data_IF_526975151351
#
_entry.id   IF_526975151351
#
_cell.length_a   1.000
_cell.length_b   1.000
_cell.length_c   1.000
_cell.angle_alpha   90.00
_cell.angle_beta   90.00
_cell.angle_gamma   90.00
#
_symmetry.space_group_name_H-M   'P 1'
#
loop_
_entity.id
_entity.type
_entity.pdbx_description
1 polymer ?
#
# COMPACT_ATOMS: atom_id res chain seq x y z
N UNK A 1 -23.55 -27.89 50.51
CA UNK A 1 -23.05 -27.63 49.72
C UNK A 1 -22.48 -29.59 48.86
N UNK A 2 -23.41 -30.67 48.05
CA UNK A 2 -22.59 -31.41 47.81
C UNK A 2 -21.18 -31.23 46.92
N UNK A 3 -20.37 -32.23 46.63
CA UNK A 3 -19.65 -32.43 46.09
C UNK A 3 -19.35 -31.93 43.95
N UNK A 4 -20.90 -32.68 43.72
CA UNK A 4 -21.27 -32.30 42.47
C UNK A 4 -21.60 -31.15 42.07
N UNK A 5 -21.82 -30.17 43.45
CA UNK A 5 -22.34 -28.37 43.04
C UNK A 5 -20.94 -27.74 43.09
N UNK A 6 -20.15 -28.41 42.99
CA UNK A 6 -18.62 -27.93 43.54
C UNK A 6 -18.26 -27.87 42.23
N UNK A 7 -18.10 -29.12 41.77
CA UNK A 7 -17.72 -29.43 40.48
C UNK A 7 -18.78 -28.68 39.17
N UNK A 8 -19.58 -27.94 39.36
CA UNK A 8 -20.62 -27.52 38.44
C UNK A 8 -20.24 -26.23 38.37
N UNK A 9 -19.64 -25.64 39.47
CA UNK A 9 -18.95 -24.02 39.71
C UNK A 9 -17.69 -24.04 39.19
N UNK A 10 -16.58 -25.26 39.48
CA UNK A 10 -15.57 -24.73 38.91
C UNK A 10 -15.63 -24.83 37.24
N UNK A 11 -16.29 -25.89 36.61
CA UNK A 11 -16.51 -25.41 35.35
C UNK A 11 -17.27 -24.23 34.88
N UNK A 12 -17.98 -23.70 35.34
CA UNK A 12 -18.51 -22.32 35.34
C UNK A 12 -17.57 -21.39 35.40
N UNK A 13 -16.56 -21.38 36.09
CA UNK A 13 -15.15 -20.09 36.34
C UNK A 13 -14.48 -21.04 35.45
N UNK A 14 -14.25 -21.87 34.76
CA UNK A 14 -13.37 -22.03 33.29
C UNK A 14 -13.97 -21.32 32.31
N UNK A 15 -15.22 -21.72 32.21
CA UNK A 15 -15.87 -21.15 31.16
C UNK A 15 -15.87 -19.47 31.22
N UNK A 16 -15.80 -19.07 32.15
CA UNK A 16 -15.60 -17.18 32.42
C UNK A 16 -14.06 -16.77 32.39
N UNK A 17 -13.36 -17.51 32.90
CA UNK A 17 -12.26 -17.58 32.16
C UNK A 17 -11.52 -17.64 30.46
N UNK A 18 -12.34 -18.86 29.84
CA UNK A 18 -12.05 -18.75 28.39
C UNK A 18 -12.68 -17.83 27.86
N UNK A 19 -14.05 -17.37 27.96
CA UNK A 19 -14.56 -16.23 27.46
C UNK A 19 -13.55 -14.72 27.53
N UNK A 20 -12.96 -14.31 28.91
CA UNK A 20 -11.76 -13.48 28.98
C UNK A 20 -10.82 -13.80 28.25
N UNK A 21 -10.07 -14.42 28.36
CA UNK A 21 -8.57 -15.14 27.01
C UNK A 21 -9.45 -14.61 25.66
N UNK A 22 -10.57 -15.25 25.06
CA UNK A 22 -11.04 -14.66 23.61
C UNK A 22 -10.75 -13.37 23.61
N UNK A 23 -11.80 -12.47 24.76
CA UNK A 23 -11.66 -11.70 24.51
C UNK A 23 -10.40 -10.30 24.38
N UNK A 24 -9.13 -10.47 24.56
CA UNK A 24 -8.48 -10.55 24.56
C UNK A 24 -7.47 -10.51 23.02
N UNK A 25 -7.76 -12.14 22.75
CA UNK A 25 -6.82 -12.26 21.47
C UNK A 25 -8.20 -11.95 20.48
N UNK A 26 -9.56 -11.27 20.41
CA UNK A 26 -9.93 -10.66 19.35
C UNK A 26 -9.67 -8.86 19.07
N UNK A 27 -8.63 -8.33 20.01
CA UNK A 27 -8.00 -6.99 19.45
C UNK A 27 -7.24 -6.98 18.61
N UNK A 28 -6.60 -8.21 19.38
CA UNK A 28 -5.02 -8.65 19.01
C UNK A 28 -5.39 -8.79 17.30
N UNK A 29 -5.98 -10.05 17.45
CA UNK A 29 -6.34 -10.57 15.83
C UNK A 29 -6.74 -9.91 14.92
N UNK A 30 -7.48 -8.46 15.27
CA UNK A 30 -8.09 -7.57 14.48
C UNK A 30 -7.07 -6.57 13.76
N UNK A 31 -5.80 -6.52 15.02
CA UNK A 31 -4.39 -5.46 14.69
C UNK A 31 -4.28 -6.24 13.12
N UNK A 32 -3.73 -7.66 13.44
CA UNK A 32 -3.12 -8.05 12.18
C UNK A 32 -3.79 -8.49 11.16
N UNK A 33 -5.41 -8.59 11.58
CA UNK A 33 -6.26 -8.41 10.37
C UNK A 33 -5.80 -7.26 9.47
N UNK A 34 -6.45 -5.73 10.14
CA UNK A 34 -5.87 -4.21 9.86
C UNK A 34 -4.20 -4.31 9.14
N UNK A 35 -3.31 -5.22 9.81
CA UNK A 35 -1.76 -4.99 9.47
C UNK A 35 -1.59 -5.13 7.98
N UNK A 36 -2.15 -6.87 7.72
CA UNK A 36 -1.89 -7.36 6.52
C UNK A 36 -2.90 -7.03 5.49
N UNK A 37 -3.95 -6.29 5.31
CA UNK A 37 -4.70 -5.35 4.42
C UNK A 37 -4.06 -4.52 4.19
N UNK A 38 -3.31 -3.60 4.93
CA UNK A 38 -3.10 -1.89 4.80
C UNK A 38 -1.70 -2.28 3.95
N UNK A 39 -0.99 -3.35 4.30
CA UNK A 39 0.54 -3.68 3.93
C UNK A 39 0.07 -4.66 2.23
N UNK A 40 -0.98 -4.81 2.05
CA UNK A 40 -1.38 -5.39 1.09
C UNK A 40 -1.81 -4.61 0.25
N UNK A 41 -2.67 -3.46 0.39
CA UNK A 41 -2.86 -2.32 -0.44
C UNK A 41 -1.76 -1.43 -1.08
N UNK A 42 -0.92 -1.15 -0.17
CA UNK A 42 0.37 -0.59 -0.32
C UNK A 42 1.47 -1.45 -1.37
N UNK A 43 1.64 -2.71 -1.25
CA UNK A 43 2.00 -3.53 -2.35
C UNK A 43 1.29 -3.56 -3.85
N UNK A 44 0.09 -3.58 -3.39
CA UNK A 44 -0.47 -3.59 -4.71
C UNK A 44 -0.99 -1.88 -5.44
N UNK A 45 -0.99 -1.16 -4.68
CA UNK A 45 -0.19 0.36 -5.24
C UNK A 45 0.73 0.57 -5.66
N UNK A 46 1.42 0.20 -5.41
CA UNK A 46 3.41 0.14 -5.86
C UNK A 46 3.13 -0.69 -6.88
N UNK A 47 2.56 -1.67 -7.36
CA UNK A 47 2.59 -2.75 -8.63
C UNK A 47 2.20 -1.81 -9.58
N UNK A 48 0.84 -0.74 -9.54
CA UNK A 48 -0.05 -0.36 -10.59
C UNK A 48 0.69 1.20 -10.90
N UNK A 49 1.38 1.77 -9.48
CA UNK A 49 2.21 2.97 -9.98
C UNK A 49 3.27 2.44 -10.89
N UNK A 50 3.77 1.55 -10.75
CA UNK A 50 4.84 0.57 -11.52
C UNK A 50 4.42 0.27 -13.02
N UNK A 51 3.25 0.12 -13.25
CA UNK A 51 2.81 0.16 -14.20
C UNK A 51 2.49 0.99 -15.18
N UNK A 52 1.65 2.43 -14.26
CA UNK A 52 1.85 3.55 -15.07
C UNK A 52 3.07 4.57 -15.23
N UNK A 53 3.84 3.83 -14.87
CA UNK A 53 5.50 4.34 -14.89
C UNK A 53 5.79 3.89 -16.57
N UNK A 54 5.47 2.40 -17.00
CA UNK A 54 5.96 1.98 -17.63
C UNK A 54 5.33 2.24 -19.28
N UNK A 55 3.80 2.46 -18.70
CA UNK A 55 3.16 2.66 -20.15
C UNK A 55 3.35 4.30 -20.54
N UNK A 56 3.74 4.72 -19.30
CA UNK A 56 3.90 6.17 -19.71
C UNK A 56 5.50 6.74 -20.33
N UNK A 57 6.60 5.64 -20.04
CA UNK A 57 7.80 5.69 -20.33
C UNK A 57 7.70 5.56 -21.85
N UNK A 58 6.75 4.01 -22.24
CA UNK A 58 7.16 3.50 -23.51
C UNK A 58 5.98 4.74 -24.65
N UNK A 59 5.03 5.28 -23.87
CA UNK A 59 4.50 6.15 -24.46
C UNK A 59 5.26 7.52 -24.87
N UNK A 60 6.28 8.25 -24.36
CA UNK A 60 7.32 8.80 -24.53
C UNK A 60 8.75 8.01 -25.47
N UNK A 61 8.91 7.05 -25.24
CA UNK A 61 9.91 6.28 -26.36
C UNK A 61 9.22 5.60 -27.70
N UNK A 62 8.00 5.91 -28.22
CA UNK A 62 7.72 5.69 -28.97
C UNK A 62 7.38 7.32 -30.14
N UNK A 63 7.18 8.05 -29.36
CA UNK A 63 6.99 9.74 -29.90
C UNK A 63 5.38 9.78 -29.18
N UNK A 64 4.83 9.69 -28.74
CA UNK A 64 3.18 9.41 -28.65
C UNK A 64 3.28 10.57 -27.80
N UNK A 65 3.93 11.15 -26.72
CA UNK A 65 3.92 12.02 -26.17
C UNK A 65 5.23 12.48 -26.64
N UNK A 66 4.77 14.58 -26.21
CA UNK A 66 5.72 14.80 -26.66
C UNK A 66 7.26 15.59 -25.80
N UNK A 67 6.70 15.61 -25.06
CA UNK A 67 8.29 15.56 -23.66
C UNK A 67 8.31 14.66 -22.27
N UNK A 68 9.44 14.88 -21.78
CA UNK A 68 9.29 14.54 -20.38
C UNK A 68 8.00 15.24 -19.18
N UNK A 69 7.90 15.85 -19.33
CA UNK A 69 7.25 16.95 -18.78
C UNK A 69 5.44 16.24 -19.01
N UNK A 70 4.76 16.13 -20.24
CA UNK A 70 3.76 15.42 -21.07
C UNK A 70 3.59 13.76 -20.54
N UNK A 71 4.71 13.83 -19.82
CA UNK A 71 5.04 12.40 -19.49
C UNK A 71 4.66 12.08 -18.02
N UNK A 72 5.25 13.22 -17.45
CA UNK A 72 4.89 12.99 -16.28
C UNK A 72 3.57 13.31 -15.63
N UNK A 73 3.10 14.46 -16.26
CA UNK A 73 2.09 15.04 -16.16
C UNK A 73 0.67 13.77 -16.54
N UNK A 74 0.67 13.25 -17.48
CA UNK A 74 -0.28 12.09 -18.02
C UNK A 74 0.13 10.65 -16.68
N UNK A 75 1.24 11.02 -16.39
CA UNK A 75 1.11 9.18 -15.18
C UNK A 75 0.54 10.16 -14.07
N UNK A 76 0.88 11.19 -13.85
CA UNK A 76 0.38 11.79 -12.25
C UNK A 76 -1.11 11.83 -12.48
N UNK A 77 -1.86 12.10 -14.11
CA UNK A 77 -3.17 12.31 -14.30
C UNK A 77 -3.54 10.71 -13.92
N UNK A 78 -3.07 9.27 -14.23
CA UNK A 78 -3.42 7.99 -13.92
C UNK A 78 -3.72 7.99 -12.57
N UNK A 79 -2.29 8.07 -12.39
CA UNK A 79 -2.95 7.47 -10.54
C UNK A 79 -3.38 8.72 -9.59
N UNK A 80 -3.62 9.66 -10.22
CA UNK A 80 -4.81 10.80 -9.13
C UNK A 80 -5.76 9.91 -8.10
N UNK A 81 -6.89 9.36 -9.04
CA UNK A 81 -7.50 8.53 -8.30
C UNK A 81 -7.59 8.01 -6.62
N UNK A 82 -6.55 7.32 -6.90
CA UNK A 82 -5.79 6.27 -6.11
C UNK A 82 -4.71 7.02 -5.06
N UNK A 83 -3.66 7.74 -5.64
CA UNK A 83 -2.95 8.77 -4.70
C UNK A 83 -2.30 9.98 -5.47
N UNK A 84 -3.50 11.11 -4.76
CA UNK A 84 -3.23 12.43 -5.01
C UNK A 84 -2.39 13.52 -4.49
N UNK A 85 -1.46 12.55 -3.55
CA UNK A 85 -0.34 13.49 -3.43
C UNK A 85 0.78 12.63 -3.68
N UNK A 86 0.68 12.03 -5.16
CA UNK A 86 1.75 11.29 -5.68
C UNK A 86 2.54 12.53 -6.42
N UNK A 87 3.92 12.45 -6.40
CA UNK A 87 4.81 13.68 -7.49
C UNK A 87 5.31 12.76 -8.30
N UNK A 88 5.64 13.17 -9.49
CA UNK A 88 5.90 12.56 -10.67
C UNK A 88 7.15 13.17 -10.82
N UNK A 89 8.03 12.49 -11.78
CA UNK A 89 9.57 13.40 -11.90
C UNK A 89 10.07 12.28 -13.51
N UNK A 90 9.92 12.46 -14.37
CA UNK A 90 10.27 11.91 -15.41
C UNK A 90 11.56 12.84 -16.39
N UNK A 91 12.90 11.87 -16.37
CA UNK A 91 14.15 13.02 -16.77
C UNK A 91 14.41 12.00 -18.36
N UNK A 92 15.16 12.14 -19.18
CA UNK A 92 15.83 11.86 -20.19
C UNK A 92 16.93 11.56 -19.95
N UNK A 93 18.11 10.00 -19.59
CA UNK A 93 19.59 10.69 -19.36
C UNK A 93 20.24 9.92 -20.61
N UNK A 94 20.92 10.79 -20.64
CA UNK A 94 22.31 10.50 -21.93
C UNK A 94 21.56 10.52 -23.21
N UNK A 95 20.24 11.19 -23.54
CA UNK A 95 19.75 11.19 -24.61
C UNK A 95 19.25 9.77 -25.23
N UNK A 96 19.18 8.38 -24.12
CA UNK A 96 18.75 7.23 -24.85
C UNK A 96 18.14 6.77 -23.76
N UNK A 97 18.14 7.11 -22.42
CA UNK A 97 17.39 5.93 -21.41
C UNK A 97 15.98 7.25 -21.07
N UNK A 98 15.04 7.22 -20.73
CA UNK A 98 13.71 7.20 -19.91
C UNK A 98 14.01 6.65 -18.58
N UNK A 99 14.02 7.70 -17.51
CA UNK A 99 13.56 7.45 -16.05
C UNK A 99 12.66 8.26 -15.62
N UNK A 100 11.81 7.08 -14.66
CA UNK A 100 10.88 8.40 -14.18
C UNK A 100 10.74 7.65 -13.19
N UNK A 101 10.79 8.38 -11.74
CA UNK A 101 10.83 8.26 -10.77
C UNK A 101 8.94 9.25 -9.94
N UNK A 102 8.63 7.48 -9.27
CA UNK A 102 7.57 8.41 -8.59
C UNK A 102 7.57 8.28 -6.86
N UNK A 103 7.07 9.19 -6.38
CA UNK A 103 6.73 9.25 -4.81
C UNK A 103 5.21 9.68 -4.33
N UNK A 104 5.43 8.22 -3.37
CA UNK A 104 3.79 8.32 -2.90
C UNK A 104 3.70 8.04 -2.07
N UNK A 105 3.59 9.14 -0.89
CA UNK A 105 2.97 8.86 0.55
C UNK A 105 2.11 7.90 0.67
N UNK A 106 2.54 6.93 1.75
CA UNK A 106 2.12 5.84 1.83
C UNK A 106 0.67 5.80 2.82
N UNK A 107 0.19 7.33 3.06
CA UNK A 107 -1.23 6.98 3.90
C UNK A 107 -2.03 7.26 2.52
N UNK A 108 -1.68 7.35 1.21
CA UNK A 108 -2.61 7.12 0.11
C UNK A 108 -2.79 5.89 -0.09
N UNK A 109 -2.14 4.90 -0.20
CA UNK A 109 -2.17 3.84 -0.41
C UNK A 109 -2.67 2.76 0.87
N UNK A 110 -3.21 2.86 1.76
CA UNK A 110 -3.66 2.61 3.28
C UNK A 110 -5.11 3.12 2.93
N UNK A 111 -6.05 1.54 3.31
CA UNK A 111 -7.33 1.89 3.60
C UNK A 111 -7.86 2.09 4.53
N UNK A 112 -7.51 1.35 5.80
CA UNK A 112 -7.65 2.10 7.07
C UNK A 112 -7.11 2.87 7.66
N UNK A 113 -5.46 3.14 7.60
CA UNK A 113 -5.14 4.21 7.79
C UNK A 113 -5.02 3.88 9.36
N UNK A 114 -4.58 3.34 10.33
CA UNK A 114 -5.04 3.35 11.82
C UNK A 114 -3.79 3.28 12.22
N UNK A 115 -2.67 2.66 11.29
CA UNK A 115 -1.27 2.00 12.01
C UNK A 115 -0.31 3.40 12.09
N UNK A 116 0.33 3.60 13.16
CA UNK A 116 1.48 4.38 13.22
C UNK A 116 2.30 4.92 12.50
N UNK A 117 3.21 3.23 12.44
CA UNK A 117 4.15 2.70 11.54
C UNK A 117 4.29 3.33 10.27
N UNK A 118 3.29 3.50 9.47
CA UNK A 118 3.71 3.65 8.22
C UNK A 118 3.27 5.44 7.53
N UNK A 119 2.92 6.08 8.90
CA UNK A 119 2.94 7.68 8.98
C UNK A 119 4.23 7.96 8.66
N UNK A 120 4.44 9.27 7.69
CA UNK A 120 5.41 9.99 7.18
C UNK A 120 6.12 8.78 6.44
N UNK A 121 5.51 7.76 6.02
CA UNK A 121 6.79 6.89 5.23
C UNK A 121 6.48 7.37 3.80
N UNK A 122 7.44 7.10 2.50
CA UNK A 122 6.89 7.77 1.41
C UNK A 122 7.23 6.17 0.55
N UNK A 123 6.75 6.03 -0.85
CA UNK A 123 6.96 4.77 -1.65
C UNK A 123 7.50 5.51 -2.96
N UNK A 124 8.98 5.44 -3.42
CA UNK A 124 9.71 5.81 -4.04
C UNK A 124 9.35 4.35 -5.17
N UNK A 125 9.49 4.90 -6.44
CA UNK A 125 8.81 3.71 -7.39
C UNK A 125 9.96 4.15 -8.82
N UNK A 126 11.32 3.85 -9.42
CA UNK A 126 11.95 4.02 -10.42
C UNK A 126 11.85 3.09 -11.39
N UNK A 127 11.60 3.44 -12.67
CA UNK A 127 11.17 2.80 -13.86
C UNK A 127 12.15 3.03 -14.88
N UNK A 128 12.65 2.37 -15.65
CA UNK A 128 13.94 2.84 -16.99
C UNK A 128 13.11 2.52 -18.14
N UNK A 129 13.60 2.94 -19.19
CA UNK A 129 13.04 2.35 -20.72
C UNK A 129 13.65 3.01 -21.58
N UNK A 130 14.80 2.30 -22.66
CA UNK A 130 15.28 2.92 -23.63
C UNK A 130 14.22 3.78 -24.59
N UNK A 131 14.93 5.20 -24.83
CA UNK A 131 14.37 5.57 -26.20
C UNK A 131 14.49 4.87 -27.67
N UNK A 132 13.01 4.45 -28.19
CA UNK A 132 13.11 3.99 -29.42
C UNK A 132 12.98 4.87 -30.86
N UNK A 133 13.89 5.60 -30.97
CA UNK A 133 13.78 6.27 -31.96
C UNK A 133 14.89 5.88 -33.26
#
# INVERSE_FOLDING_TARGET
MTFSQRVKQLRKDEDGFATLEALIWIPIFVFFLVFILDTTFIFFGKAQALRFIQDGNRALSVGALADEDATALQIKTAISDYAPAATVNTEILNGMIISTTMTIPVSDLMIIGTIPVFKGTNVEITATHFLEQ
#
